data_IF_300434582946
#
_entry.id   IF_300434582946
#
_cell.length_a   1.000
_cell.length_b   1.000
_cell.length_c   1.000
_cell.angle_alpha   90.00
_cell.angle_beta   90.00
_cell.angle_gamma   90.00
#
_symmetry.space_group_name_H-M   'P 1'
#
loop_
_entity.id
_entity.type
_entity.pdbx_description
1 polymer ?
#
# COMPACT_ATOMS: atom_id res chain seq x y z
N UNK A 1 -12.75 7.54 -3.35
CA UNK A 1 -11.87 8.01 -4.82
C UNK A 1 -11.69 6.98 -5.54
N UNK A 2 -12.26 6.62 -7.01
CA UNK A 2 -12.34 5.48 -7.63
C UNK A 2 -10.67 5.77 -8.04
N UNK A 3 -10.44 5.12 -9.03
CA UNK A 3 -9.08 5.00 -10.12
C UNK A 3 -7.64 5.04 -9.25
N UNK A 4 -7.38 5.39 -8.19
CA UNK A 4 -6.17 5.03 -7.27
C UNK A 4 -5.76 3.54 -6.93
N UNK A 5 -4.69 3.63 -7.17
CA UNK A 5 -3.64 2.17 -6.83
C UNK A 5 -2.66 2.68 -5.48
N UNK A 6 -2.66 1.58 -4.59
CA UNK A 6 -1.47 1.39 -3.84
C UNK A 6 -0.42 0.38 -4.14
N UNK A 7 0.88 0.72 -4.55
CA UNK A 7 1.67 -0.43 -5.07
C UNK A 7 3.35 -0.34 -4.22
N UNK A 8 3.23 -1.48 -2.97
CA UNK A 8 4.42 -1.94 -1.97
C UNK A 8 4.78 -2.40 -2.29
N UNK A 9 6.43 -2.50 -2.17
CA UNK A 9 7.67 -2.97 -2.76
C UNK A 9 8.84 -3.14 -1.51
N UNK A 10 8.37 -4.38 -0.49
CA UNK A 10 9.40 -4.39 0.25
C UNK A 10 11.31 -4.62 -0.33
N UNK A 11 11.84 -4.22 0.85
CA UNK A 11 13.26 -3.90 -0.03
C UNK A 11 14.29 -4.79 0.99
N UNK A 12 13.38 -5.75 1.33
CA UNK A 12 14.05 -7.18 2.10
C UNK A 12 12.84 -8.39 2.13
N UNK A 13 13.00 -9.70 2.47
CA UNK A 13 12.04 -10.75 2.48
C UNK A 13 11.32 -10.47 3.47
N UNK A 14 10.15 -10.24 3.22
CA UNK A 14 8.69 -9.93 4.51
C UNK A 14 9.30 -11.63 5.56
N UNK A 15 8.94 -11.50 6.37
CA UNK A 15 8.96 -12.31 7.70
C UNK A 15 7.56 -11.92 8.30
N UNK A 16 6.75 -12.58 9.31
CA UNK A 16 5.77 -12.52 10.18
C UNK A 16 6.00 -11.61 11.51
N UNK A 17 7.91 -11.97 11.67
CA UNK A 17 8.06 -11.24 13.22
C UNK A 17 8.35 -9.33 12.97
N UNK A 18 8.86 -9.06 11.05
CA UNK A 18 8.88 -8.01 10.16
C UNK A 18 7.34 -7.03 10.71
N UNK A 19 6.07 -7.50 11.06
CA UNK A 19 5.03 -6.81 10.69
C UNK A 19 4.60 -6.20 9.39
N UNK A 20 4.24 -7.41 8.74
CA UNK A 20 4.01 -6.96 7.22
C UNK A 20 2.19 -6.26 6.98
N UNK A 21 2.39 -5.34 5.66
CA UNK A 21 0.96 -5.34 5.95
C UNK A 21 0.00 -6.52 6.03
N UNK A 22 -1.02 -6.31 6.42
CA UNK A 22 -2.59 -6.75 6.80
C UNK A 22 -3.22 -5.51 5.92
N UNK A 23 -4.18 -6.64 5.43
CA UNK A 23 -5.02 -5.58 4.15
C UNK A 23 -6.65 -6.83 4.27
N UNK A 24 -7.44 -5.82 4.47
CA UNK A 24 -9.04 -6.70 4.49
C UNK A 24 -9.09 -7.09 3.10
N UNK A 25 -9.95 -8.10 1.99
CA UNK A 25 -9.50 -7.73 1.22
C UNK A 25 -11.15 -7.51 0.23
N UNK A 26 -11.76 -6.87 -0.22
CA UNK A 26 -13.28 -6.29 -0.93
C UNK A 26 -13.77 -4.71 -0.27
N UNK A 27 -13.04 -4.66 1.22
CA UNK A 27 -13.49 -3.38 1.98
C UNK A 27 -13.23 -2.00 0.98
N UNK A 28 -12.66 -2.11 -0.32
CA UNK A 28 -12.66 -0.81 -0.50
C UNK A 28 -13.83 -1.14 -2.03
N UNK A 29 -15.04 -1.98 -2.05
CA UNK A 29 -16.30 -1.61 -2.65
C UNK A 29 -17.28 -1.51 -1.40
N UNK A 30 -16.89 -2.18 -0.23
CA UNK A 30 -18.27 -1.71 0.86
C UNK A 30 -18.01 -0.49 1.52
N UNK A 31 -19.28 0.03 1.26
CA UNK A 31 -19.23 1.63 2.38
C UNK A 31 -19.84 1.69 3.67
N UNK A 32 -20.34 0.44 3.79
CA UNK A 32 -20.38 0.51 5.24
C UNK A 32 -19.34 0.14 5.93
N UNK A 33 -19.10 0.37 7.33
CA UNK A 33 -17.88 0.63 8.53
C UNK A 33 -18.32 -0.46 9.26
N UNK A 34 -19.53 -1.21 8.95
CA UNK A 34 -20.45 -2.17 10.31
C UNK A 34 -19.37 -3.62 9.86
N UNK A 35 -19.68 -4.00 8.60
CA UNK A 35 -19.05 -5.43 7.50
C UNK A 35 -17.62 -5.13 8.04
N UNK A 36 -16.70 -4.19 7.77
CA UNK A 36 -15.26 -4.29 7.98
C UNK A 36 -14.87 -4.87 9.17
N UNK A 37 -15.47 -5.02 9.96
CA UNK A 37 -14.86 -5.60 11.30
C UNK A 37 -15.12 -7.41 11.14
N UNK A 38 -15.90 -7.89 10.17
CA UNK A 38 -16.62 -8.89 9.73
C UNK A 38 -15.43 -9.75 8.90
N UNK A 39 -15.14 -8.72 8.41
CA UNK A 39 -13.75 -9.17 7.01
C UNK A 39 -12.91 -9.56 7.54
N UNK A 40 -11.99 -10.89 7.31
CA UNK A 40 -10.94 -11.46 8.04
C UNK A 40 -9.74 -10.56 7.15
N UNK A 41 -8.79 -10.16 7.70
CA UNK A 41 -7.08 -9.72 7.29
C UNK A 41 -6.46 -10.62 6.74
N UNK A 42 -5.74 -10.41 5.56
CA UNK A 42 -4.92 -11.32 5.07
C UNK A 42 -3.50 -10.51 5.25
N UNK A 43 -2.76 -10.88 5.59
CA UNK A 43 -0.89 -10.47 5.38
C UNK A 43 -0.06 -11.05 5.06
N UNK A 44 -0.15 -11.08 3.42
CA UNK A 44 0.77 -11.60 2.71
C UNK A 44 2.01 -11.43 2.74
N UNK A 45 3.14 -12.44 2.76
CA UNK A 45 4.52 -12.22 2.85
C UNK A 45 5.13 -12.98 1.75
N UNK A 46 6.17 -11.12 1.51
CA UNK A 46 6.53 -10.94 0.14
C UNK A 46 7.98 -11.12 -0.13
N UNK A 47 8.51 -11.61 -0.86
CA UNK A 47 9.68 -11.59 -1.25
C UNK A 47 10.76 -10.21 -1.56
N UNK A 48 11.58 -9.51 -1.55
CA UNK A 48 12.26 -8.86 -2.18
C UNK A 48 11.81 -8.36 -3.35
N UNK A 49 11.10 -7.10 -3.16
CA UNK A 49 10.93 -6.59 -5.20
C UNK A 49 10.12 -7.36 -5.57
N UNK A 50 9.04 -8.05 -4.56
CA UNK A 50 7.48 -8.45 -5.31
C UNK A 50 6.38 -7.53 -4.90
N UNK A 51 5.42 -7.29 -5.63
CA UNK A 51 4.43 -6.30 -5.52
C UNK A 51 2.99 -6.42 -5.10
N UNK A 52 2.60 -5.86 -3.42
CA UNK A 52 1.38 -5.53 -3.22
C UNK A 52 0.72 -4.55 -3.63
N UNK A 53 -0.23 -5.20 -4.54
CA UNK A 53 -1.26 -4.03 -5.36
C UNK A 53 -2.46 -3.78 -4.94
N UNK A 54 -2.94 -2.98 -4.20
CA UNK A 54 -4.16 -2.89 -4.18
C UNK A 54 -5.13 -1.42 -4.55
N UNK A 55 -6.58 -1.59 -4.18
CA UNK A 55 -7.14 -0.07 -4.42
C UNK A 55 -7.02 0.40 -3.28
N UNK A 56 -6.59 1.81 -3.31
CA UNK A 56 -5.84 2.78 -2.76
C UNK A 56 -7.60 2.86 -0.92
N UNK A 57 -8.73 2.25 -1.27
CA UNK A 57 -9.63 2.46 -0.25
C UNK A 57 -9.81 1.37 0.73
N UNK A 58 -9.34 0.22 0.12
CA UNK A 58 -8.80 -1.19 0.42
C UNK A 58 -8.62 -0.62 2.46
N UNK A 59 -9.05 -1.63 2.77
CA UNK A 59 -8.49 -1.33 4.18
C UNK A 59 -7.53 -2.13 5.01
N UNK A 60 -6.02 -1.64 5.41
CA UNK A 60 -4.97 -1.87 5.23
C UNK A 60 -4.48 -1.36 6.55
N UNK A 61 -3.46 -2.16 7.33
CA UNK A 61 -2.80 -1.59 8.53
C UNK A 61 -1.12 -2.31 8.75
N UNK A 62 -0.30 -1.97 8.63
CA UNK A 62 1.54 -2.23 9.07
C UNK A 62 0.80 -2.84 10.31
N UNK A 63 1.68 -4.32 10.85
CA UNK A 63 1.86 -4.81 11.87
C UNK A 63 2.60 -4.13 12.57
N UNK A 64 2.79 -4.78 13.94
CA UNK A 64 4.01 -4.30 14.81
C UNK A 64 5.55 -5.30 14.30
N UNK A 65 6.30 -4.62 14.28
CA UNK A 65 7.91 -5.00 13.98
C UNK A 65 8.11 -6.16 15.28
N UNK A 66 8.35 -7.49 15.76
CA UNK A 66 8.19 -7.40 16.56
C UNK A 66 9.36 -8.86 16.59
N UNK A 67 10.57 -8.52 15.56
CA UNK A 67 12.00 -9.51 15.31
C UNK A 67 12.55 -8.68 16.33
N UNK A 68 13.24 -10.51 17.19
CA UNK A 68 14.02 -10.04 18.06
C UNK A 68 15.37 -9.94 18.20
N UNK A 69 15.88 -9.63 16.63
CA UNK A 69 16.81 -9.01 15.96
C UNK A 69 16.64 -7.72 15.95
N UNK A 70 17.17 -6.04 15.88
CA UNK A 70 17.01 -5.39 15.23
C UNK A 70 16.88 -5.28 13.68
N UNK A 71 16.15 -5.37 12.81
CA UNK A 71 15.90 -5.24 11.49
C UNK A 71 14.72 -4.15 11.30
N UNK A 72 14.90 -3.27 10.35
CA UNK A 72 14.08 -2.24 10.03
C UNK A 72 13.55 -2.79 8.90
N UNK A 73 11.97 -2.53 8.83
CA UNK A 73 10.99 -2.80 7.84
C UNK A 73 11.18 -2.13 6.42
N UNK A 74 11.57 -1.75 5.86
CA UNK A 74 11.74 -0.92 4.74
C UNK A 74 10.94 -1.28 3.53
N UNK A 75 10.24 -0.32 2.78
CA UNK A 75 9.33 -0.63 1.91
C UNK A 75 9.81 0.44 1.19
N UNK A 76 9.17 0.26 0.09
CA UNK A 76 9.22 1.51 -1.23
C UNK A 76 7.47 1.53 -1.47
N UNK A 77 6.80 3.03 -1.84
CA UNK A 77 5.19 2.75 -2.50
C UNK A 77 5.16 3.58 -3.01
N UNK A 78 4.76 3.58 -4.11
CA UNK A 78 3.61 4.75 -4.98
C UNK A 78 2.09 4.41 -4.67
N UNK A 79 1.80 5.11 -5.51
CA UNK A 79 0.33 5.77 -5.38
C UNK A 79 0.29 5.88 -6.62
N UNK A 80 -0.92 4.97 -7.95
CA UNK A 80 -0.63 5.24 -9.34
C UNK A 80 -2.61 5.68 -9.01
N UNK A 81 -2.47 6.45 -10.30
CA UNK A 81 -3.86 7.47 -10.10
C UNK A 81 -4.33 7.64 -11.36
N UNK A 82 -5.97 6.83 -12.16
CA UNK A 82 -6.46 7.53 -13.64
C UNK A 82 -6.83 8.50 -13.36
N UNK A 83 -6.91 9.31 -14.60
CA UNK A 83 -7.23 10.86 -14.48
C UNK A 83 -6.34 12.23 -14.14
N UNK A 84 -6.58 12.89 -14.43
CA UNK A 84 -6.65 14.58 -13.99
C UNK A 84 -7.12 14.22 -12.06
N UNK A 85 -7.01 13.94 -11.66
CA UNK A 85 -7.23 13.77 -9.72
C UNK A 85 -6.80 14.94 -9.34
N UNK A 86 -7.69 16.14 -9.49
CA UNK A 86 -7.37 17.59 -9.02
C UNK A 86 -6.69 17.63 -7.91
N UNK A 87 -5.60 18.54 -7.25
CA UNK A 87 -4.81 18.34 -6.06
C UNK A 87 -4.10 17.37 -5.75
N UNK A 88 -4.18 15.88 -6.63
CA UNK A 88 -3.48 14.91 -6.23
C UNK A 88 -1.78 14.39 -7.06
N UNK A 89 -1.34 15.54 -7.92
CA UNK A 89 0.18 15.53 -8.32
C UNK A 89 0.64 15.61 -7.14
N UNK A 90 2.09 14.66 -7.56
CA UNK A 90 3.00 14.90 -6.83
C UNK A 90 3.92 16.21 -6.48
N UNK A 91 3.16 17.12 -5.66
CA UNK A 91 3.76 18.22 -5.78
C UNK A 91 5.35 18.54 -4.43
N UNK A 92 5.63 17.31 -3.74
CA UNK A 92 6.23 16.78 -2.86
C UNK A 92 7.20 16.57 -3.33
N UNK A 93 7.62 15.31 -3.79
CA UNK A 93 8.91 14.31 -4.17
C UNK A 93 9.08 15.05 -6.01
N UNK A 94 8.46 15.31 -6.63
CA UNK A 94 8.95 15.68 -7.87
C UNK A 94 8.30 16.86 -8.41
N UNK A 95 8.75 18.08 -7.72
CA UNK A 95 8.12 19.30 -8.21
C UNK A 95 8.29 20.30 -9.49
N UNK A 96 9.30 19.22 -10.26
CA UNK A 96 9.41 19.91 -11.50
C UNK A 96 8.83 18.69 -12.37
N UNK A 97 8.44 17.05 -12.59
CA UNK A 97 7.39 16.64 -13.12
C UNK A 97 6.24 17.08 -13.49
N UNK A 98 6.70 18.03 -14.59
CA UNK A 98 5.54 18.58 -15.07
C UNK A 98 4.53 17.27 -16.09
N UNK A 99 4.78 16.72 -16.41
CA UNK A 99 4.54 15.31 -16.99
C UNK A 99 4.63 14.09 -17.07
N UNK A 100 3.81 13.24 -16.80
CA UNK A 100 4.36 11.13 -16.48
C UNK A 100 4.30 11.02 -17.86
N UNK A 101 5.07 11.65 -19.17
CA UNK A 101 5.57 11.32 -20.01
C UNK A 101 6.74 11.01 -19.88
N UNK A 102 7.81 9.66 -20.92
CA UNK A 102 9.26 9.36 -20.64
C UNK A 102 9.63 10.18 -21.55
N UNK A 103 10.66 10.86 -21.52
CA UNK A 103 11.54 11.49 -22.41
C UNK A 103 12.26 10.30 -23.42
#
# INVERSE_FOLDING_TARGET
DPGMLDVFVPLLDLQECLGPTAVKPGTHIDDGAQRSEEVESVTPLLKKGELLVFDYRTLHKGQGNQCKKQITRTLAYVVYADGDIDNSGDVRNFPAATTLEYD
#
